data_IF_367631631272
#
_entry.id   IF_367631631272
#
_cell.length_a   1.000
_cell.length_b   1.000
_cell.length_c   1.000
_cell.angle_alpha   90.00
_cell.angle_beta   90.00
_cell.angle_gamma   90.00
#
_symmetry.space_group_name_H-M   'P 1'
#
loop_
_entity.id
_entity.type
_entity.pdbx_description
1 polymer ?
#
# COMPACT_ATOMS: atom_id res chain seq x y z
N UNK A 1 5.67 -7.16 -23.19
CA UNK A 1 4.06 -7.45 -23.21
C UNK A 1 3.75 -6.92 -21.73
N UNK A 2 2.70 -6.19 -21.96
CA UNK A 2 1.79 -5.41 -21.07
C UNK A 2 1.30 -6.95 -19.97
N UNK A 3 1.12 -6.53 -18.97
CA UNK A 3 0.28 -7.57 -18.26
C UNK A 3 -1.57 -7.79 -18.76
N UNK A 4 -2.02 -6.58 -19.47
CA UNK A 4 -3.53 -6.81 -19.84
C UNK A 4 -3.54 -7.92 -20.69
N UNK A 5 -2.52 -8.02 -21.32
CA UNK A 5 -2.26 -9.28 -22.44
C UNK A 5 -1.86 -9.98 -22.16
N UNK A 6 -1.68 -10.90 -20.90
CA UNK A 6 -1.74 -11.89 -19.93
C UNK A 6 -2.68 -12.33 -18.61
N UNK A 7 -3.98 -11.43 -19.25
CA UNK A 7 -5.07 -11.67 -18.29
C UNK A 7 -5.88 -12.23 -19.19
N UNK A 8 -6.90 -13.27 -18.90
CA UNK A 8 -8.01 -13.44 -19.47
C UNK A 8 -8.93 -11.95 -19.47
N UNK A 9 -9.70 -12.45 -20.50
CA UNK A 9 -10.29 -11.15 -21.49
C UNK A 9 -11.63 -10.35 -20.52
N UNK A 10 -11.88 -11.05 -19.73
CA UNK A 10 -12.85 -10.37 -18.80
C UNK A 10 -12.52 -10.11 -17.71
N UNK A 11 -11.58 -10.10 -17.34
CA UNK A 11 -10.27 -9.71 -16.20
C UNK A 11 -9.66 -8.27 -16.52
N UNK A 12 -9.16 -7.85 -18.18
CA UNK A 12 -9.07 -7.04 -18.35
C UNK A 12 -9.71 -5.66 -17.87
N UNK A 13 -11.05 -5.03 -17.82
CA UNK A 13 -12.04 -4.17 -17.26
C UNK A 13 -11.62 -3.54 -15.91
N UNK A 14 -11.48 -5.14 -14.97
CA UNK A 14 -11.01 -5.32 -13.76
C UNK A 14 -10.24 -4.54 -13.32
N UNK A 15 -8.75 -4.93 -14.37
CA UNK A 15 -7.55 -4.77 -13.96
C UNK A 15 -7.25 -3.10 -13.99
N UNK A 16 -7.81 -2.60 -15.24
CA UNK A 16 -8.15 -0.85 -15.09
C UNK A 16 -8.43 -0.39 -14.03
N UNK A 17 -9.62 -0.43 -14.07
CA UNK A 17 -10.04 -0.03 -12.67
C UNK A 17 -9.27 0.19 -11.31
N UNK A 18 -8.83 -1.22 -11.12
CA UNK A 18 -7.77 -1.55 -9.51
C UNK A 18 -6.48 -0.59 -10.19
N UNK A 19 -5.78 -0.40 -11.80
CA UNK A 19 -4.47 0.16 -11.61
C UNK A 19 -4.50 1.63 -11.21
N UNK A 20 -5.95 1.91 -11.60
CA UNK A 20 -6.34 3.38 -11.58
C UNK A 20 -6.06 4.09 -10.32
N UNK A 21 -7.13 3.40 -9.84
CA UNK A 21 -7.23 3.66 -8.37
C UNK A 21 -6.25 3.46 -7.05
N UNK A 22 -4.68 2.18 -8.01
CA UNK A 22 -3.71 2.22 -7.21
C UNK A 22 -3.01 3.38 -7.59
N UNK A 23 -2.49 3.80 -8.62
CA UNK A 23 -1.62 4.70 -9.14
C UNK A 23 -2.17 6.47 -8.74
N UNK A 24 -3.58 6.61 -8.64
CA UNK A 24 -4.00 7.96 -7.38
C UNK A 24 -3.74 7.58 -6.29
N UNK A 25 -3.88 6.38 -5.53
CA UNK A 25 -3.70 6.46 -4.03
C UNK A 25 -2.14 6.48 -3.49
N UNK A 26 -1.43 6.16 -4.88
CA UNK A 26 -0.12 5.97 -4.71
C UNK A 26 0.88 7.38 -5.02
N UNK A 27 -0.05 8.32 -5.46
CA UNK A 27 0.28 9.55 -6.40
C UNK A 27 -0.08 10.36 -4.89
N UNK A 28 -1.58 10.46 -4.05
CA UNK A 28 -1.89 10.92 -3.15
C UNK A 28 -0.75 11.29 -2.02
N UNK A 29 -0.34 9.24 -1.44
CA UNK A 29 0.50 9.74 -0.67
C UNK A 29 2.03 9.81 -0.61
N UNK A 30 2.27 9.93 -1.90
CA UNK A 30 3.55 11.03 -2.09
C UNK A 30 3.47 12.04 -1.82
N UNK A 31 2.15 12.57 -2.54
CA UNK A 31 2.61 13.95 -2.34
C UNK A 31 2.12 14.77 -1.16
N UNK A 32 1.57 14.01 -0.10
CA UNK A 32 1.32 14.31 1.78
C UNK A 32 2.99 13.73 2.03
N UNK A 33 3.69 12.44 1.63
CA UNK A 33 4.81 12.41 1.74
C UNK A 33 5.96 13.65 1.70
N UNK A 34 5.94 14.21 0.76
CA UNK A 34 6.43 15.78 0.30
C UNK A 34 5.92 16.69 1.00
N UNK A 35 4.97 17.13 1.46
CA UNK A 35 4.75 17.77 2.27
C UNK A 35 4.53 17.66 3.34
N UNK A 36 4.62 16.79 4.29
CA UNK A 36 5.79 16.39 5.59
C UNK A 36 6.48 16.87 5.80
N UNK A 37 7.49 16.50 4.41
CA UNK A 37 9.09 16.84 4.48
C UNK A 37 9.30 18.59 4.69
N UNK A 38 7.60 19.13 4.44
CA UNK A 38 8.61 20.50 4.17
C UNK A 38 7.77 21.65 5.37
N UNK A 39 6.99 20.61 6.07
CA UNK A 39 6.38 21.41 7.03
C UNK A 39 7.50 21.15 8.24
N UNK A 40 7.09 22.41 9.33
CA UNK A 40 7.63 22.82 10.12
C UNK A 40 6.61 22.14 11.15
N UNK A 41 7.52 21.57 12.37
CA UNK A 41 6.82 20.96 13.52
C UNK A 41 5.15 21.54 14.08
N UNK A 42 3.70 20.80 13.97
CA UNK A 42 2.73 21.88 13.96
C UNK A 42 1.76 20.78 13.95
N UNK A 43 0.56 21.21 14.33
CA UNK A 43 -0.66 20.41 14.75
C UNK A 43 -1.19 19.89 13.02
N UNK A 44 -0.87 20.74 12.10
CA UNK A 44 -0.94 20.26 10.56
C UNK A 44 0.17 19.43 10.21
N UNK A 45 1.23 19.00 10.59
CA UNK A 45 1.95 18.24 10.45
C UNK A 45 1.94 16.62 11.10
N UNK A 46 1.25 17.04 12.25
CA UNK A 46 1.01 15.22 12.64
C UNK A 46 -0.41 15.38 11.97
N UNK A 47 -1.34 15.95 11.75
CA UNK A 47 -2.75 15.56 11.19
C UNK A 47 -2.28 15.07 9.83
N UNK A 48 -1.60 15.91 9.12
CA UNK A 48 -1.30 15.28 7.35
C UNK A 48 -0.23 13.57 8.22
N UNK A 49 0.49 13.52 8.94
CA UNK A 49 1.18 12.18 9.48
C UNK A 49 0.36 11.40 9.45
N UNK A 50 -0.87 11.28 10.33
CA UNK A 50 -1.69 10.44 10.54
C UNK A 50 -2.70 9.80 9.54
N UNK A 51 -2.93 11.13 8.22
CA UNK A 51 -3.33 10.54 7.01
C UNK A 51 -2.71 9.67 6.69
N UNK A 52 -1.20 10.03 6.25
CA UNK A 52 -0.14 9.32 5.53
C UNK A 52 -0.34 7.25 6.13
N UNK A 53 -0.34 7.76 7.79
CA UNK A 53 -0.88 6.12 8.14
C UNK A 53 -1.61 5.62 7.93
N UNK A 54 -3.04 6.46 7.69
CA UNK A 54 -4.14 5.40 7.55
C UNK A 54 -4.30 5.17 6.16
N UNK A 55 -3.29 5.65 5.14
CA UNK A 55 -3.72 5.54 3.61
C UNK A 55 -2.77 4.30 3.19
N UNK A 56 -1.31 4.69 4.43
CA UNK A 56 -0.24 3.39 3.79
C UNK A 56 -1.42 1.63 4.39
N UNK A 57 -1.59 2.31 5.59
CA UNK A 57 -2.79 0.90 5.46
C UNK A 57 -3.92 0.35 5.00
N UNK A 58 -4.60 1.27 4.47
CA UNK A 58 -5.37 0.93 3.28
C UNK A 58 -5.05 0.61 2.01
N UNK A 59 -3.54 0.54 1.91
CA UNK A 59 -2.96 0.52 0.81
C UNK A 59 -2.56 -1.40 0.54
N UNK A 60 -2.18 -1.72 2.15
CA UNK A 60 -1.80 -2.76 2.44
C UNK A 60 -2.56 -3.74 3.30
N UNK A 61 -3.68 -3.67 4.02
CA UNK A 61 -4.32 -4.44 4.98
C UNK A 61 -5.46 -4.55 4.94
N UNK A 62 -5.92 -3.15 4.92
CA UNK A 62 -7.29 -2.75 5.45
C UNK A 62 -8.52 -2.42 4.10
N UNK A 63 -8.78 -2.80 2.85
CA UNK A 63 -9.34 -2.49 1.85
C UNK A 63 -9.38 -3.50 1.30
N UNK A 64 -10.88 -3.29 0.58
CA UNK A 64 -11.17 -4.30 -0.67
C UNK A 64 -10.05 -4.15 -2.02
N UNK A 65 -9.35 -3.30 -2.19
CA UNK A 65 -8.04 -2.83 -2.72
C UNK A 65 -6.70 -2.81 -2.00
N UNK A 66 -6.61 -3.82 -1.41
CA UNK A 66 -5.00 -3.67 -1.09
C UNK A 66 -3.82 -4.27 -2.30
N UNK A 67 -3.05 -4.08 -2.59
CA UNK A 67 -2.15 -4.48 -3.05
C UNK A 67 -1.46 -6.38 -2.74
N UNK A 68 -1.76 -6.77 -1.99
CA UNK A 68 -2.66 -8.42 -1.86
C UNK A 68 -3.15 -8.92 -2.49
N UNK A 69 -4.75 -8.34 -2.72
CA UNK A 69 -6.03 -8.47 -3.23
C UNK A 69 -5.70 -8.44 -4.62
N UNK A 70 -5.06 -7.47 -5.57
CA UNK A 70 -4.81 -7.00 -6.54
C UNK A 70 -3.28 -8.43 -7.36
N UNK A 71 -2.51 -9.29 -6.06
CA UNK A 71 -1.77 -9.61 -6.30
C UNK A 71 -2.49 -11.33 -6.80
N UNK A 72 -3.52 -11.33 -5.88
CA UNK A 72 -4.20 -12.65 -5.63
C UNK A 72 -5.31 -12.33 -7.06
N UNK A 73 -6.14 -11.24 -7.45
CA UNK A 73 -6.61 -10.69 -8.82
C UNK A 73 -5.98 -11.64 -9.87
N UNK A 74 -4.26 -10.75 -10.13
CA UNK A 74 -3.92 -11.38 -11.00
C UNK A 74 -3.26 -12.90 -10.77
N UNK A 75 -3.04 -13.37 -10.33
CA UNK A 75 -2.65 -14.94 -10.23
C UNK A 75 -4.35 -15.72 -10.66
N UNK A 76 -5.45 -15.25 -10.46
CA UNK A 76 -6.77 -15.88 -10.60
C UNK A 76 -6.94 -15.51 -11.82
N UNK A 77 -6.71 -14.40 -12.47
CA UNK A 77 -7.04 -14.15 -13.51
C UNK A 77 -5.87 -14.30 -14.92
N UNK A 78 -4.50 -14.30 -14.81
CA UNK A 78 -3.37 -14.81 -15.83
C UNK A 78 -3.97 -16.27 -16.63
N UNK A 79 -3.87 -15.66 -17.71
CA UNK A 79 -4.09 -16.69 -18.58
C UNK A 79 -2.85 -18.58 -18.59
N UNK A 80 -2.92 -19.09 -18.72
CA UNK A 80 -1.92 -20.56 -18.37
C UNK A 80 -0.63 -20.61 -18.98
N UNK A 81 -0.60 -20.04 -19.97
CA UNK A 81 0.67 -19.93 -20.86
C UNK A 81 1.55 -18.82 -19.97
N UNK A 82 1.17 -17.69 -19.71
CA UNK A 82 1.81 -16.68 -19.00
C UNK A 82 2.06 -16.85 -17.42
N UNK A 83 1.63 -17.62 -16.75
CA UNK A 83 2.05 -17.92 -15.33
C UNK A 83 3.68 -18.21 -14.98
N UNK A 84 4.35 -19.04 -15.81
CA UNK A 84 5.47 -19.19 -15.28
C UNK A 84 6.45 -17.57 -15.69
N UNK A 85 6.32 -16.86 -16.09
CA UNK A 85 6.32 -15.18 -16.20
C UNK A 85 5.90 -14.50 -15.45
N UNK A 86 4.54 -14.24 -14.98
CA UNK A 86 3.84 -13.38 -14.07
C UNK A 86 3.84 -14.08 -12.59
N UNK A 87 3.84 -15.24 -12.02
CA UNK A 87 4.19 -15.46 -10.74
C UNK A 87 5.20 -15.71 -10.37
N UNK A 88 6.73 -15.36 -10.63
CA UNK A 88 7.77 -15.10 -9.76
C UNK A 88 8.02 -13.75 -9.56
N UNK A 89 7.54 -12.65 -10.01
CA UNK A 89 7.32 -11.18 -10.03
C UNK A 89 6.27 -11.19 -8.83
N UNK A 90 5.11 -12.02 -9.27
CA UNK A 90 4.13 -11.74 -7.72
C UNK A 90 4.78 -12.42 -6.56
N UNK A 91 5.27 -13.42 -6.56
CA UNK A 91 5.81 -13.96 -5.64
C UNK A 91 7.08 -13.20 -5.00
N UNK A 92 7.98 -12.28 -5.43
CA UNK A 92 9.04 -11.66 -5.18
C UNK A 92 8.33 -10.29 -4.67
N UNK A 93 7.10 -9.63 -5.35
CA UNK A 93 6.53 -8.52 -4.71
C UNK A 93 5.82 -8.81 -3.08
N UNK A 94 5.30 -10.31 -3.05
CA UNK A 94 4.97 -10.84 -1.76
C UNK A 94 6.04 -10.82 -0.79
N UNK A 95 7.46 -11.65 -0.75
CA UNK A 95 8.51 -11.54 -0.60
C UNK A 95 9.18 -10.19 0.39
N UNK A 96 9.08 -9.10 -0.43
CA UNK A 96 8.94 -7.59 -0.79
C UNK A 96 7.90 -7.10 0.38
N UNK A 97 6.84 -7.43 0.57
CA UNK A 97 6.31 -7.25 1.43
C UNK A 97 5.87 -7.76 2.92
N UNK A 98 6.83 -9.10 2.90
CA UNK A 98 6.55 -9.83 4.25
C UNK A 98 7.86 -9.35 4.49
N UNK A 99 9.18 -8.20 4.65
CA UNK A 99 10.18 -7.81 4.30
C UNK A 99 9.97 -6.73 5.40
N UNK A 100 8.54 -6.29 4.84
CA UNK A 100 7.73 -4.69 5.58
C UNK A 100 6.95 -4.96 6.27
N UNK A 101 6.92 -6.20 7.16
CA UNK A 101 5.20 -6.98 8.01
C UNK A 101 5.65 -6.13 9.36
N UNK A 102 6.92 -6.00 9.66
CA UNK A 102 7.31 -5.18 11.24
C UNK A 102 6.57 -3.55 11.23
N UNK A 103 7.44 -3.30 9.92
CA UNK A 103 6.78 -2.17 9.41
C UNK A 103 5.42 -1.22 9.33
N UNK A 104 4.43 -2.39 8.57
CA UNK A 104 2.86 -2.03 8.81
C UNK A 104 2.17 -2.56 9.48
N UNK A 105 2.55 -3.57 10.73
CA UNK A 105 2.43 -3.93 11.78
C UNK A 105 2.79 -2.61 12.65
N UNK A 106 3.81 -1.42 13.13
CA UNK A 106 3.82 -0.88 13.47
C UNK A 106 2.83 0.24 13.46
N UNK A 107 2.61 0.66 12.06
CA UNK A 107 1.81 2.08 11.42
C UNK A 107 0.57 1.67 11.56
N UNK A 108 -0.17 0.14 11.43
CA UNK A 108 -1.24 -0.05 11.78
C UNK A 108 -1.73 -0.09 13.51
N UNK A 109 -0.77 -0.47 14.07
CA UNK A 109 -0.94 -0.59 15.56
C UNK A 109 -1.10 1.23 15.92
N UNK A 110 0.35 1.80 15.45
CA UNK A 110 -0.20 3.86 15.43
C UNK A 110 -1.79 3.90 15.08
N UNK A 111 -2.06 3.77 14.12
CA UNK A 111 -3.32 4.05 13.38
C UNK A 111 -4.86 3.51 14.01
N UNK A 112 -4.65 2.44 14.99
CA UNK A 112 -5.74 1.83 15.82
C UNK A 112 -5.74 1.97 16.60
N UNK A 113 -4.75 2.80 17.37
CA UNK A 113 -3.99 2.97 19.17
C UNK A 113 -4.40 4.78 18.79
N UNK A 114 -3.84 5.51 17.83
CA UNK A 114 -3.87 6.90 18.02
C UNK A 114 -4.73 7.78 17.04
N UNK A 115 -5.28 7.10 16.23
CA UNK A 115 -6.29 7.37 15.13
C UNK A 115 -7.80 7.48 15.19
N UNK A 116 -7.81 5.92 15.05
CA UNK A 116 -9.32 5.31 15.49
C UNK A 116 -9.62 5.76 17.12
N UNK A 117 -9.79 6.73 17.23
CA UNK A 117 -10.34 7.00 18.84
C UNK A 117 -12.04 6.61 19.50
N UNK A 118 -12.29 5.72 18.52
CA UNK A 118 -13.82 5.42 19.19
C UNK A 118 -13.61 4.09 19.38
N UNK A 119 -12.86 3.54 19.44
CA UNK A 119 -12.51 2.36 20.63
C UNK A 119 -12.62 2.33 22.27
N UNK A 120 -13.79 2.59 23.22
CA UNK A 120 -13.28 2.55 24.62
C UNK A 120 -11.71 1.99 25.04
N UNK A 121 -12.06 1.01 24.36
CA UNK A 121 -10.67 0.15 25.14
C UNK A 121 -8.60 1.07 24.95
N UNK A 122 -8.89 2.11 24.16
CA UNK A 122 -8.00 2.71 23.54
C UNK A 122 -7.86 4.14 24.12
N UNK A 123 -9.28 4.38 24.65
CA UNK A 123 -9.31 5.77 24.90
C UNK A 123 -8.81 6.63 26.37
N UNK A 124 -8.28 5.15 27.33
CA UNK A 124 -7.99 5.46 28.51
C UNK A 124 -6.51 4.88 28.57
N UNK A 125 -5.68 4.34 27.58
CA UNK A 125 -4.55 3.72 28.03
C UNK A 125 -3.94 4.58 27.66
N UNK A 126 -2.44 5.02 28.57
CA UNK A 126 -1.55 6.21 28.64
C UNK A 126 -1.07 6.30 27.11
N UNK A 127 -0.73 6.89 26.50
CA UNK A 127 -0.13 6.96 25.32
C UNK A 127 1.31 6.30 25.46
N UNK A 128 1.20 4.83 25.25
CA UNK A 128 2.18 4.39 24.78
C UNK A 128 2.66 4.85 23.44
N UNK A 129 4.22 5.70 23.10
CA UNK A 129 4.68 6.17 22.17
C UNK A 129 4.90 4.80 21.95
N UNK A 130 4.36 4.38 20.38
CA UNK A 130 4.40 3.49 19.11
C UNK A 130 5.32 4.72 18.47
N UNK A 131 6.38 4.85 18.70
CA UNK A 131 7.35 6.33 17.65
C UNK A 131 7.32 5.63 16.17
N UNK A 132 5.67 5.82 15.22
CA UNK A 132 6.05 5.68 13.92
C UNK A 132 6.99 6.77 13.36
N UNK A 133 7.73 6.56 12.47
CA UNK A 133 8.15 7.64 11.98
C UNK A 133 8.05 7.64 10.69
N UNK A 134 8.51 9.41 9.68
CA UNK A 134 8.20 9.30 8.32
C UNK A 134 8.98 8.42 7.43
N UNK A 135 10.14 7.57 8.04
CA UNK A 135 11.04 7.24 7.28
C UNK A 135 10.19 5.45 6.85
N UNK A 136 9.59 5.04 7.90
CA UNK A 136 9.02 4.04 8.10
C UNK A 136 7.46 3.49 6.74
N UNK A 137 6.68 5.01 6.58
CA UNK A 137 6.11 5.55 5.74
C UNK A 137 6.46 5.57 4.27
N UNK A 138 7.40 6.48 4.42
CA UNK A 138 8.44 6.12 3.06
C UNK A 138 9.02 4.94 1.84
N UNK A 139 9.56 4.18 3.43
CA UNK A 139 9.66 2.68 2.85
C UNK A 139 8.78 1.85 2.45
N UNK A 140 7.44 1.85 3.01
CA UNK A 140 6.34 1.85 2.20
C UNK A 140 6.10 2.10 1.27
N UNK A 141 5.88 3.53 0.78
CA UNK A 141 5.88 4.45 -0.06
C UNK A 141 6.35 3.75 -1.55
N UNK A 142 7.94 3.76 -1.00
CA UNK A 142 8.78 2.73 -2.23
C UNK A 142 8.60 1.57 -3.09
N UNK A 143 8.12 0.86 -1.54
CA UNK A 143 7.63 -0.45 -2.18
C UNK A 143 6.46 -0.69 -3.33
N UNK A 144 5.60 0.57 -2.37
CA UNK A 144 4.00 0.65 -3.54
C UNK A 144 4.59 1.46 -4.72
N UNK A 145 4.97 1.96 -5.31
CA UNK A 145 6.08 2.76 -6.00
C UNK A 145 6.85 1.37 -7.15
N UNK A 146 7.62 0.76 -6.44
CA UNK A 146 8.10 0.01 -7.03
C UNK A 146 7.00 -1.37 -7.52
N UNK A 147 6.55 -1.79 -6.63
CA UNK A 147 5.00 -2.73 -7.16
C UNK A 147 4.29 -2.12 -8.70
N UNK A 148 3.89 -0.53 -8.30
CA UNK A 148 3.16 -0.63 -9.15
C UNK A 148 3.94 0.14 -10.51
N UNK A 149 4.94 0.24 -10.84
CA UNK A 149 5.81 0.40 -11.94
C UNK A 149 6.05 -1.19 -12.36
N UNK A 150 6.66 -1.74 -11.70
CA UNK A 150 6.34 -3.54 -12.01
C UNK A 150 5.08 -3.75 -13.09
N UNK A 151 4.38 -4.10 -12.15
CA UNK A 151 2.96 -4.47 -12.56
C UNK A 151 2.31 -3.42 -13.83
N UNK A 152 2.49 -2.23 -13.69
CA UNK A 152 1.49 -1.65 -14.59
C UNK A 152 2.09 -1.03 -15.85
N UNK A 153 4.30 -0.51 -15.62
CA UNK A 153 4.54 -0.30 -16.78
C UNK A 153 5.44 -0.67 -17.33
N UNK A 154 5.91 -2.25 -16.39
CA UNK A 154 7.12 -2.98 -17.00
C UNK A 154 6.49 -3.58 -18.23
N UNK A 155 7.23 -4.01 -19.32
CA UNK A 155 6.77 -5.20 -19.78
C UNK A 155 7.45 -6.14 -19.93
N UNK A 156 6.92 -7.57 -19.44
CA UNK A 156 7.23 -8.73 -19.63
C UNK A 156 7.61 -9.33 -20.92
#
# INVERSE_FOLDING_TARGET
MKIEKMLKPEAVGAFYRRKAIFTEEIKILNNIINALEKLDDSSVKRALFEIACVRVVKLLQNSGYTFKNLRFFLRGNVLKSFRKKLFPILDKLENDENNLEETIRKIKAFRDHRIVHLDPRFAFEKEKDMPVSLNEVKEILKYLEESAKLLFDKEY
#
